data_IF_063730884455
#
_entry.id   IF_063730884455
#
_cell.length_a   1.000
_cell.length_b   1.000
_cell.length_c   1.000
_cell.angle_alpha   90.00
_cell.angle_beta   90.00
_cell.angle_gamma   90.00
#
_symmetry.space_group_name_H-M   'P 1'
#
loop_
_entity.id
_entity.type
_entity.pdbx_description
1 polymer ?
#
# COMPACT_ATOMS: atom_id res chain seq x y z
N UNK A 1 -6.85 -10.02 22.43
CA UNK A 1 -7.08 -9.41 21.15
C UNK A 1 -5.77 -9.07 20.96
N UNK A 2 -5.13 -9.57 19.48
CA UNK A 2 -3.43 -9.58 19.14
C UNK A 2 -4.29 -8.86 17.73
N UNK A 3 -3.78 -6.99 17.96
CA UNK A 3 -3.40 -6.57 16.76
C UNK A 3 -2.38 -7.10 15.74
N UNK A 4 -2.39 -6.27 14.54
CA UNK A 4 -1.67 -6.69 13.26
C UNK A 4 -1.75 -5.60 12.20
N UNK A 5 -0.46 -5.44 12.35
CA UNK A 5 -0.66 -3.72 11.06
C UNK A 5 -0.20 -4.24 9.89
N UNK A 6 -1.17 -3.99 9.19
CA UNK A 6 -0.78 -5.08 7.62
C UNK A 6 -0.10 -3.36 6.80
N UNK A 7 1.06 -4.08 5.96
CA UNK A 7 2.06 -3.44 4.87
C UNK A 7 1.07 -3.16 4.08
N UNK A 8 0.99 -2.38 3.11
CA UNK A 8 0.28 -2.17 2.07
C UNK A 8 0.48 -3.05 0.69
N UNK A 9 1.76 -4.29 0.66
CA UNK A 9 1.17 -5.29 -0.24
C UNK A 9 0.83 -6.45 0.21
N UNK A 10 0.95 -6.89 1.55
CA UNK A 10 -0.20 -7.56 1.85
C UNK A 10 -1.82 -7.47 2.20
N UNK A 11 -2.10 -5.85 2.37
CA UNK A 11 -3.29 -5.15 2.17
C UNK A 11 -3.59 -5.63 0.92
N UNK A 12 -3.02 -5.46 -0.10
CA UNK A 12 -3.21 -5.15 -1.99
C UNK A 12 -3.44 -7.08 -2.11
N UNK A 13 -3.00 -8.24 -1.26
CA UNK A 13 -2.83 -9.49 -1.51
C UNK A 13 -3.85 -9.46 -1.11
N UNK A 14 -4.42 -9.20 0.14
CA UNK A 14 -6.30 -9.52 0.88
C UNK A 14 -6.95 -8.52 -0.14
N UNK A 15 -6.81 -7.61 -0.99
CA UNK A 15 -7.90 -7.46 -1.87
C UNK A 15 -8.05 -8.00 -2.96
N UNK A 16 -6.89 -8.75 -3.82
CA UNK A 16 -6.89 -9.83 -4.61
C UNK A 16 -7.12 -10.39 -4.51
N UNK A 17 -7.50 -11.49 -3.31
CA UNK A 17 -7.34 -13.02 -2.90
C UNK A 17 -6.22 -13.80 -2.83
N UNK A 18 -5.24 -12.67 -3.26
CA UNK A 18 -4.06 -13.45 -3.46
C UNK A 18 -2.94 -14.01 -1.94
N UNK A 19 -3.75 -13.90 -0.98
CA UNK A 19 -3.50 -15.01 0.69
C UNK A 19 -2.63 -16.04 0.37
N UNK A 20 -1.72 -16.76 0.80
CA UNK A 20 -1.44 -17.94 0.72
C UNK A 20 -1.65 -18.15 2.23
N UNK A 21 -2.01 -19.72 2.09
CA UNK A 21 -2.39 -20.63 3.26
C UNK A 21 -1.26 -19.85 4.64
N UNK A 22 0.00 -19.98 4.71
CA UNK A 22 0.37 -19.67 5.79
C UNK A 22 0.06 -17.90 6.04
N UNK A 23 0.30 -17.18 5.41
CA UNK A 23 -0.02 -16.06 5.61
C UNK A 23 -1.57 -16.08 6.49
N UNK A 24 -2.40 -16.54 6.00
CA UNK A 24 -3.94 -16.23 6.10
C UNK A 24 -3.77 -17.21 7.62
N UNK A 25 -3.10 -18.54 8.09
CA UNK A 25 -2.89 -18.52 9.63
C UNK A 25 -2.20 -17.96 10.30
N UNK A 26 -1.30 -16.91 9.79
CA UNK A 26 -0.81 -15.74 10.71
C UNK A 26 -2.13 -14.79 10.90
N UNK A 27 -3.30 -14.20 10.17
CA UNK A 27 -3.87 -13.19 10.15
C UNK A 27 -5.12 -13.46 10.95
N UNK A 28 -5.41 -15.58 11.05
CA UNK A 28 -7.02 -15.44 11.53
C UNK A 28 -6.52 -15.28 12.63
N UNK A 29 -8.14 -14.78 13.23
CA UNK A 29 -8.18 -14.51 14.79
C UNK A 29 -7.73 -13.11 15.19
N UNK A 30 -6.92 -12.66 14.81
CA UNK A 30 -6.47 -11.08 14.53
C UNK A 30 -7.16 -9.97 14.07
N UNK A 31 -7.33 -8.54 15.26
CA UNK A 31 -7.63 -7.40 14.11
C UNK A 31 -6.88 -7.10 13.57
N UNK A 32 -7.01 -6.81 12.40
CA UNK A 32 -6.21 -6.31 11.51
C UNK A 32 -6.18 -4.80 11.35
N UNK A 33 -5.41 -4.15 11.38
CA UNK A 33 -4.69 -2.40 11.53
C UNK A 33 -4.19 -2.35 9.80
N UNK A 34 -4.31 -0.97 9.50
CA UNK A 34 -3.78 -0.41 8.45
C UNK A 34 -3.15 0.98 8.88
N UNK A 35 -2.08 1.89 8.41
CA UNK A 35 -2.01 3.08 9.05
C UNK A 35 -2.76 4.23 7.71
N UNK A 36 -2.78 4.95 8.07
CA UNK A 36 -3.44 6.53 7.10
C UNK A 36 -2.33 6.32 5.56
N UNK A 37 -0.98 6.24 6.34
CA UNK A 37 -0.31 5.85 4.64
C UNK A 37 -0.88 5.01 4.30
N UNK A 38 -0.98 3.38 4.43
CA UNK A 38 -1.17 2.49 3.47
C UNK A 38 -2.36 2.89 3.32
N UNK A 39 -3.50 3.31 3.54
CA UNK A 39 -5.13 3.61 2.87
C UNK A 39 -4.62 4.89 2.16
N UNK A 40 -3.36 5.82 1.86
CA UNK A 40 -3.49 6.79 1.29
C UNK A 40 -2.40 6.57 0.06
N UNK A 41 -1.53 5.04 0.19
CA UNK A 41 -0.78 3.84 -0.92
C UNK A 41 -2.05 3.39 -1.84
N UNK A 42 -2.76 2.61 -0.99
CA UNK A 42 -3.90 1.89 -1.41
C UNK A 42 -5.13 3.13 -2.38
N UNK A 43 -5.47 4.04 -2.19
CA UNK A 43 -6.37 5.51 -2.68
C UNK A 43 -5.31 5.88 -3.94
N UNK A 44 -4.32 6.52 -3.91
CA UNK A 44 -3.11 6.55 -4.47
C UNK A 44 -3.44 5.43 -6.01
N UNK A 45 -3.66 4.11 -5.84
CA UNK A 45 -3.81 2.92 -6.95
C UNK A 45 -4.85 3.08 -7.49
N UNK A 46 -5.86 3.37 -7.08
CA UNK A 46 -7.56 3.44 -7.49
C UNK A 46 -7.01 4.45 -8.36
N UNK A 47 -6.77 5.68 -8.54
CA UNK A 47 -6.61 6.60 -9.56
C UNK A 47 -5.45 6.39 -10.09
N UNK A 48 -4.37 6.18 -9.90
CA UNK A 48 -3.38 5.58 -11.10
C UNK A 48 -3.48 4.37 -12.32
N UNK A 49 -4.37 3.46 -11.56
CA UNK A 49 -5.22 2.42 -12.47
C UNK A 49 -6.58 2.26 -12.89
N UNK A 50 -7.57 3.48 -12.76
CA UNK A 50 -8.15 3.67 -13.22
C UNK A 50 -9.46 2.40 -12.76
N UNK A 51 -9.42 2.71 -11.55
CA UNK A 51 -10.14 1.35 -11.01
C UNK A 51 -11.65 1.57 -11.36
N UNK A 52 -12.33 0.55 -11.88
CA UNK A 52 -13.86 -0.21 -12.03
C UNK A 52 -14.74 0.27 -10.65
N UNK A 53 -15.41 0.69 -11.17
CA UNK A 53 -16.73 0.79 -9.68
C UNK A 53 -16.49 -1.16 -8.93
N UNK A 54 -16.60 -2.00 -9.34
CA UNK A 54 -16.77 -3.18 -8.89
C UNK A 54 -14.94 -3.17 -7.66
N UNK A 55 -13.96 -2.89 -8.19
CA UNK A 55 -12.76 -2.62 -7.71
C UNK A 55 -12.41 -1.60 -6.29
N UNK A 56 -13.79 -0.60 -6.93
CA UNK A 56 -13.88 0.17 -5.66
C UNK A 56 -14.72 -0.09 -4.59
N UNK A 57 -15.68 -0.79 -4.78
CA UNK A 57 -16.80 -1.30 -3.85
C UNK A 57 -15.79 -2.31 -2.76
N UNK A 58 -15.12 -3.24 -3.71
CA UNK A 58 -14.44 -4.35 -3.11
C UNK A 58 -13.52 -3.77 -2.28
N UNK A 59 -12.96 -2.56 -2.08
CA UNK A 59 -11.79 -1.90 -1.72
C UNK A 59 -12.68 -1.14 -0.43
N UNK A 60 -13.91 -0.25 -0.52
CA UNK A 60 -14.84 0.22 0.37
C UNK A 60 -15.37 -1.14 1.49
N UNK A 61 -15.41 -1.87 1.04
CA UNK A 61 -16.32 -3.08 2.04
C UNK A 61 -15.18 -3.44 2.57
N UNK A 62 -13.87 -4.01 2.29
CA UNK A 62 -12.79 -4.67 2.80
C UNK A 62 -12.43 -3.40 3.93
N UNK A 63 -12.72 -1.88 3.65
CA UNK A 63 -12.10 -1.22 4.92
C UNK A 63 -12.96 -0.86 5.94
N UNK A 64 -14.47 -1.93 5.61
CA UNK A 64 -15.44 -1.67 6.87
C UNK A 64 -14.70 -2.64 7.95
N UNK A 65 -14.12 -3.42 7.53
CA UNK A 65 -13.34 -4.53 8.15
C UNK A 65 -12.00 -4.73 8.44
N UNK A 66 -11.44 -2.90 9.20
CA UNK A 66 -9.92 -3.03 8.90
C UNK A 66 -9.77 -1.76 10.10
N UNK A 67 -9.04 -2.06 10.95
CA UNK A 67 -9.40 -0.45 11.77
C UNK A 67 -8.33 0.60 10.96
N UNK A 68 -8.55 1.62 11.15
CA UNK A 68 -8.06 2.69 10.46
C UNK A 68 -6.87 3.12 11.60
N UNK A 69 -5.57 2.81 11.88
CA UNK A 69 -4.66 3.78 12.99
C UNK A 69 -4.88 5.22 12.71
N UNK A 70 -4.93 5.98 13.83
CA UNK A 70 -4.81 7.56 13.92
C UNK A 70 -3.58 7.76 13.04
N UNK A 71 -4.11 9.21 12.95
CA UNK A 71 -2.40 9.90 12.48
C UNK A 71 -1.67 10.07 14.00
N UNK A 72 -0.24 9.34 13.35
CA UNK A 72 0.69 9.92 14.51
C UNK A 72 2.41 10.43 13.53
N UNK A 73 2.46 11.23 14.16
CA UNK A 73 3.43 12.21 13.57
C UNK A 73 4.89 11.31 13.28
N UNK A 74 5.00 10.36 14.39
CA UNK A 74 6.18 9.52 14.08
C UNK A 74 5.96 8.84 12.93
N UNK A 75 4.90 8.01 12.28
CA UNK A 75 4.59 7.63 11.34
C UNK A 75 5.18 7.82 10.06
N UNK A 76 4.40 9.66 10.21
CA UNK A 76 4.79 10.20 8.91
C UNK A 76 6.37 10.26 9.06
N UNK A 77 6.73 10.79 9.52
CA UNK A 77 8.56 10.62 9.39
C UNK A 77 9.08 9.56 9.44
N UNK A 78 8.62 8.39 9.88
CA UNK A 78 9.38 7.24 9.68
C UNK A 78 9.22 6.47 8.14
N UNK A 79 7.75 6.62 7.95
CA UNK A 79 7.72 6.38 6.48
C UNK A 79 8.28 7.40 5.71
N UNK A 80 8.55 8.34 5.63
CA UNK A 80 9.41 9.48 4.97
C UNK A 80 10.95 8.99 4.65
N UNK A 81 11.82 8.71 5.93
CA UNK A 81 12.76 8.45 5.69
C UNK A 81 13.19 6.70 5.16
N UNK A 82 12.44 6.25 5.27
CA UNK A 82 12.17 4.67 4.68
C UNK A 82 12.24 4.91 3.08
N UNK A 83 11.27 5.66 2.82
CA UNK A 83 11.32 5.97 1.32
C UNK A 83 12.61 6.38 0.44
N UNK A 84 12.65 7.36 1.79
CA UNK A 84 14.20 8.10 1.08
C UNK A 84 15.40 7.05 0.98
N UNK A 85 15.34 6.57 2.03
CA UNK A 85 16.49 5.07 2.37
C UNK A 85 16.12 4.65 0.93
N UNK A 86 14.71 3.94 0.72
CA UNK A 86 14.93 2.73 -0.16
C UNK A 86 15.06 3.53 -1.81
N UNK A 87 14.31 4.69 -1.94
CA UNK A 87 14.62 5.71 -3.40
C UNK A 87 16.00 5.39 -3.68
N UNK A 88 17.18 5.87 -2.35
CA UNK A 88 18.65 6.00 -2.95
C UNK A 88 19.15 4.83 -3.07
N UNK A 89 18.38 3.49 -2.54
CA UNK A 89 19.30 2.49 -2.79
C UNK A 89 18.67 1.66 -4.42
N UNK A 90 17.72 1.97 -4.82
CA UNK A 90 16.90 1.79 -5.93
C UNK A 90 17.26 1.57 -7.28
N UNK A 91 17.97 0.56 -7.65
CA UNK A 91 18.50 0.26 -9.27
C UNK A 91 17.47 0.28 -10.12
N UNK A 92 17.79 0.83 -11.56
CA UNK A 92 16.67 0.79 -12.19
C UNK A 92 15.72 -0.70 -12.57
N UNK A 93 16.40 -1.85 -12.28
CA UNK A 93 15.77 -3.08 -12.39
C UNK A 93 15.12 -3.07 -11.19
N UNK A 94 15.11 -2.70 -9.79
CA UNK A 94 14.72 -2.87 -8.58
C UNK A 94 13.40 -1.69 -8.90
N UNK A 95 13.68 -0.21 -9.22
CA UNK A 95 12.26 0.54 -9.57
C UNK A 95 11.40 -0.16 -10.50
N UNK A 96 11.62 -0.95 -11.72
CA UNK A 96 10.91 -1.42 -12.68
C UNK A 96 10.12 -3.04 -12.03
N UNK A 97 10.99 -3.35 -10.70
CA UNK A 97 10.06 -4.14 -9.95
C UNK A 97 9.11 -3.63 -9.50
N UNK A 98 9.34 -2.79 -8.44
CA UNK A 98 8.17 -1.59 -7.44
C UNK A 98 7.01 -1.21 -8.27
N UNK A 99 7.12 -1.13 -10.12
CA UNK A 99 6.40 -0.52 -10.74
C UNK A 99 5.70 -1.84 -11.11
N UNK A 100 5.98 -2.87 -11.40
CA UNK A 100 5.21 -4.22 -11.63
C UNK A 100 4.37 -4.81 -10.78
N UNK A 101 4.70 -5.02 -9.21
CA UNK A 101 4.84 -5.64 -8.19
C UNK A 101 3.62 -5.54 -7.39
N UNK A 102 3.31 -3.98 -7.25
CA UNK A 102 2.15 -3.94 -6.87
C UNK A 102 0.78 -3.52 -7.68
N UNK A 103 0.36 -4.52 -8.61
CA UNK A 103 -0.76 -5.41 -9.34
C UNK A 103 -0.57 -5.00 -11.15
N UNK A 104 -0.65 -5.95 -11.63
CA UNK A 104 -0.14 -6.16 -12.93
C UNK A 104 -1.19 -5.27 -14.03
N UNK A 105 -0.34 -4.40 -14.33
CA UNK A 105 -1.21 -3.60 -15.67
C UNK A 105 -0.95 -2.51 -15.41
N UNK A 106 -0.20 -1.59 -14.91
CA UNK A 106 -0.35 -0.27 -15.10
C UNK A 106 0.94 0.83 -15.62
N UNK A 107 0.59 1.67 -16.30
CA UNK A 107 2.22 2.28 -17.14
C UNK A 107 3.06 2.95 -16.06
N UNK A 108 4.52 3.26 -16.22
CA UNK A 108 5.45 3.90 -15.28
C UNK A 108 5.16 4.77 -15.08
N UNK A 109 3.96 5.51 -14.70
CA UNK A 109 3.69 6.99 -14.19
C UNK A 109 4.01 7.33 -12.38
N UNK A 110 3.76 6.18 -11.62
CA UNK A 110 3.70 6.15 -10.38
C UNK A 110 5.12 6.44 -9.64
N UNK A 111 6.24 6.35 -10.52
CA UNK A 111 7.57 6.82 -9.80
C UNK A 111 7.59 8.00 -10.19
N UNK A 112 6.67 8.54 -11.37
CA UNK A 112 6.86 10.28 -11.52
C UNK A 112 6.31 11.46 -10.43
N UNK A 113 5.06 10.97 -9.72
CA UNK A 113 4.39 11.69 -9.04
C UNK A 113 5.01 11.97 -7.82
N UNK A 114 5.97 10.96 -7.04
CA UNK A 114 6.89 10.72 -5.90
C UNK A 114 7.81 11.48 -6.30
N UNK A 115 8.45 11.73 -7.51
CA UNK A 115 9.62 12.48 -8.06
C UNK A 115 9.35 14.10 -7.87
N UNK A 116 7.91 14.50 -8.72
CA UNK A 116 7.23 15.45 -8.80
C UNK A 116 7.02 16.26 -7.60
N UNK A 117 6.67 15.59 -6.34
CA UNK A 117 6.36 16.31 -4.62
C UNK A 117 8.03 16.45 -4.49
N UNK A 118 8.93 15.99 -4.25
CA UNK A 118 10.32 16.33 -4.05
C UNK A 118 11.18 17.56 -5.17
N UNK A 119 10.31 18.21 -6.16
CA UNK A 119 10.67 18.92 -6.67
C UNK A 119 9.97 20.26 -6.35
N UNK A 120 9.09 20.53 -5.46
CA UNK A 120 8.30 21.98 -5.83
C UNK A 120 9.52 22.82 -4.49
N UNK A 121 9.99 24.18 -4.90
CA UNK A 121 10.57 24.71 -4.39
C UNK A 121 9.91 25.54 -3.05
#
# INVERSE_FOLDING_TARGET
MSLVVLDTDVASAILRGRVDERLRARLTGRTLCITFVTLGELTKWTVVRSWGPRKLADLAQWRRHVVLLPFDESVAIAWGQLQATAAAGTTEAGQRFLDRGLLPGAPAAAGHLQRQGLRAP
#
